data_IF_136393752552
#
_entry.id   IF_136393752552
#
_cell.length_a   1.000
_cell.length_b   1.000
_cell.length_c   1.000
_cell.angle_alpha   90.00
_cell.angle_beta   90.00
_cell.angle_gamma   90.00
#
_symmetry.space_group_name_H-M   'P 1'
#
loop_
_entity.id
_entity.type
_entity.pdbx_description
1 polymer ?
#
# COMPACT_ATOMS: atom_id res chain seq x y z
N UNK A 1 20.51 11.59 -11.58
CA UNK A 1 19.81 11.80 -12.32
C UNK A 1 18.76 10.09 -12.32
N UNK A 2 17.91 10.07 -11.22
CA UNK A 2 17.04 8.43 -11.77
C UNK A 2 16.47 8.45 -12.90
N UNK A 3 16.09 7.43 -13.74
CA UNK A 3 15.47 7.31 -15.29
C UNK A 3 13.84 7.29 -14.52
N UNK A 4 13.55 7.53 -15.87
CA UNK A 4 11.64 7.87 -15.38
C UNK A 4 10.97 6.58 -14.80
N UNK A 5 11.53 5.10 -15.57
CA UNK A 5 11.29 4.00 -15.00
C UNK A 5 11.05 3.28 -13.49
N UNK A 6 11.67 4.25 -12.71
CA UNK A 6 12.13 3.84 -11.45
C UNK A 6 11.09 4.84 -10.51
N UNK A 7 10.68 5.46 -10.83
CA UNK A 7 9.55 6.48 -10.06
C UNK A 7 8.24 5.62 -10.59
N UNK A 8 7.70 5.27 -11.25
CA UNK A 8 6.76 4.30 -11.84
C UNK A 8 6.75 2.89 -10.84
N UNK A 9 7.49 2.37 -10.25
CA UNK A 9 7.17 1.63 -9.11
C UNK A 9 7.62 1.40 -8.02
N UNK A 10 8.55 2.65 -7.20
CA UNK A 10 8.67 2.88 -5.95
C UNK A 10 7.28 3.39 -5.15
N UNK A 11 6.55 4.26 -5.76
CA UNK A 11 5.36 4.54 -5.47
C UNK A 11 4.13 3.47 -5.55
N UNK A 12 4.31 2.02 -5.97
CA UNK A 12 3.81 1.16 -5.55
C UNK A 12 3.79 0.68 -4.41
N UNK A 13 5.25 0.61 -3.90
CA UNK A 13 5.51 -0.04 -2.45
C UNK A 13 5.18 0.83 -1.46
N UNK A 14 4.15 1.69 -1.30
CA UNK A 14 3.99 2.68 -0.60
C UNK A 14 2.30 3.32 -0.72
N UNK A 15 1.79 3.24 -1.71
CA UNK A 15 0.94 3.36 -1.59
C UNK A 15 -0.56 2.42 -2.36
N UNK A 16 0.22 1.48 -2.90
CA UNK A 16 -0.79 0.38 -4.03
C UNK A 16 -1.17 -0.61 -2.73
N UNK A 17 -2.31 -1.15 -2.18
CA UNK A 17 -2.73 -1.92 -1.55
C UNK A 17 -4.48 -1.64 -1.21
N UNK A 18 -5.39 -1.95 -1.62
CA UNK A 18 -6.67 -2.15 -1.28
C UNK A 18 -8.30 -1.96 -1.79
N UNK A 19 -9.44 -2.17 -1.19
CA UNK A 19 -10.32 -3.69 -1.99
C UNK A 19 -11.38 -4.16 -2.69
N UNK A 20 -11.07 -5.34 -3.43
CA UNK A 20 -12.28 -5.95 -4.28
C UNK A 20 -12.50 -7.01 -3.80
N UNK A 21 -13.71 -7.23 -2.86
CA UNK A 21 -14.66 -8.61 -2.38
C UNK A 21 -15.51 -9.34 -2.79
N UNK A 22 -15.16 -10.46 -3.33
CA UNK A 22 -15.54 -11.62 -4.30
C UNK A 22 -15.98 -12.91 -2.91
N UNK A 23 -17.30 -12.61 -2.54
CA UNK A 23 -18.07 -13.57 -1.76
C UNK A 23 -18.65 -14.61 -3.39
N UNK A 24 -17.70 -15.79 -3.50
CA UNK A 24 -17.97 -16.90 -4.14
C UNK A 24 -17.50 -18.16 -4.08
N UNK A 25 -18.82 -19.10 -3.95
CA UNK A 25 -18.02 -20.48 -3.21
C UNK A 25 -18.11 -21.39 -4.21
N UNK A 26 -16.90 -21.35 -5.03
CA UNK A 26 -16.30 -22.25 -6.14
C UNK A 26 -15.27 -21.76 -6.34
N UNK A 27 -14.35 -22.72 -6.67
CA UNK A 27 -12.82 -22.55 -7.11
C UNK A 27 -13.20 -21.81 -8.88
N UNK A 28 -12.30 -20.75 -8.97
CA UNK A 28 -12.48 -20.11 -9.99
C UNK A 28 -11.53 -21.18 -10.82
N UNK A 29 -12.03 -20.62 -12.55
CA UNK A 29 -11.25 -20.99 -13.77
C UNK A 29 -10.30 -20.49 -13.50
N UNK A 30 -8.17 -20.80 -13.57
CA UNK A 30 -7.18 -20.26 -12.83
C UNK A 30 -6.76 -20.14 -12.06
N UNK A 31 -7.36 -20.16 -10.70
CA UNK A 31 -6.67 -20.36 -9.39
C UNK A 31 -5.79 -21.65 -9.06
N UNK A 32 -6.22 -22.70 -9.79
CA UNK A 32 -5.37 -23.79 -9.47
C UNK A 32 -3.94 -23.49 -10.01
N UNK A 33 -3.62 -23.10 -11.37
CA UNK A 33 -2.67 -22.34 -11.86
C UNK A 33 -2.06 -21.39 -11.11
N UNK A 34 -2.80 -20.98 -10.63
CA UNK A 34 -1.61 -19.54 -9.53
C UNK A 34 -1.13 -20.74 -8.17
N UNK A 35 -1.85 -21.05 -7.46
CA UNK A 35 -1.84 -22.02 -6.59
C UNK A 35 -0.61 -22.82 -6.72
N UNK A 36 -0.37 -23.75 -7.93
CA UNK A 36 0.50 -24.38 -8.39
C UNK A 36 1.99 -23.50 -8.28
N UNK A 37 1.93 -22.70 -9.01
CA UNK A 37 2.93 -21.89 -8.61
C UNK A 37 3.60 -20.85 -7.57
N UNK A 38 2.69 -20.38 -6.86
CA UNK A 38 2.81 -20.11 -5.17
C UNK A 38 3.46 -21.09 -4.08
N UNK A 39 2.41 -22.07 -4.39
CA UNK A 39 3.09 -23.63 -3.60
C UNK A 39 4.30 -24.03 -3.98
N UNK A 40 5.02 -23.29 -4.77
CA UNK A 40 6.59 -23.52 -4.84
C UNK A 40 7.04 -21.86 -4.50
N UNK A 41 6.90 -21.08 -3.76
CA UNK A 41 7.59 -19.83 -3.19
C UNK A 41 7.49 -19.99 -1.32
N UNK A 42 8.75 -19.59 -0.86
CA UNK A 42 9.16 -19.81 0.04
C UNK A 42 7.86 -19.07 1.34
N UNK A 43 7.82 -19.86 2.15
CA UNK A 43 6.82 -19.56 3.37
C UNK A 43 6.90 -18.40 4.20
N UNK A 44 8.61 -17.51 4.30
CA UNK A 44 8.76 -16.91 4.95
C UNK A 44 8.91 -15.39 4.00
N UNK A 45 8.63 -15.35 2.75
CA UNK A 45 8.30 -14.22 1.78
C UNK A 45 7.45 -13.13 2.35
N UNK A 46 8.04 -12.01 2.32
CA UNK A 46 7.64 -10.43 2.38
C UNK A 46 7.12 -9.94 1.40
N UNK A 47 7.16 -10.40 -0.03
CA UNK A 47 6.13 -10.09 -0.83
C UNK A 47 6.02 -10.97 -1.67
N UNK A 48 5.06 -11.59 -2.94
CA UNK A 48 5.15 -12.24 -3.81
C UNK A 48 4.38 -11.97 -4.83
N UNK A 49 5.06 -11.69 -6.33
CA UNK A 49 4.27 -11.29 -7.47
C UNK A 49 4.44 -12.94 -7.93
N UNK A 50 2.94 -12.87 -8.23
CA UNK A 50 2.51 -13.88 -9.40
C UNK A 50 2.48 -13.23 -10.81
N UNK A 51 2.66 -13.97 -11.97
CA UNK A 51 2.09 -13.36 -13.15
C UNK A 51 2.04 -15.02 -13.97
N UNK A 52 0.78 -15.21 -14.29
CA UNK A 52 0.40 -16.43 -15.66
C UNK A 52 1.09 -16.82 -16.59
N UNK A 53 2.05 -15.99 -16.86
CA UNK A 53 2.90 -16.11 -18.13
C UNK A 53 4.52 -15.78 -17.54
N UNK A 54 5.49 -16.41 -18.32
CA UNK A 54 6.81 -15.99 -18.19
C UNK A 54 7.22 -15.50 -18.99
N UNK A 55 6.54 -14.77 -20.21
CA UNK A 55 6.63 -14.08 -21.24
C UNK A 55 7.41 -12.27 -20.83
N UNK A 56 6.66 -11.88 -19.29
CA UNK A 56 6.95 -10.74 -19.14
C UNK A 56 7.19 -11.17 -17.70
N UNK A 57 9.06 -10.61 -16.93
CA UNK A 57 9.16 -10.76 -15.55
C UNK A 57 7.84 -9.81 -15.12
N UNK A 58 7.01 -9.86 -14.28
CA UNK A 58 6.52 -8.80 -13.44
C UNK A 58 7.34 -7.45 -12.79
N UNK A 59 6.46 -6.28 -13.29
CA UNK A 59 7.33 -5.40 -12.24
C UNK A 59 7.37 -4.98 -10.92
N UNK A 60 8.34 -6.00 -10.53
CA UNK A 60 8.61 -5.67 -8.93
C UNK A 60 9.54 -4.87 -8.56
N UNK A 61 9.44 -4.79 -7.01
CA UNK A 61 10.45 -4.02 -6.35
C UNK A 61 12.09 -3.78 -6.42
N UNK A 62 12.73 -2.95 -7.12
CA UNK A 62 13.91 -2.87 -7.18
C UNK A 62 14.94 -3.82 -7.58
N UNK A 63 14.74 -4.94 -7.33
CA UNK A 63 15.72 -6.06 -7.67
C UNK A 63 15.07 -7.06 -8.35
N UNK A 64 14.27 -7.24 -9.12
CA UNK A 64 13.70 -7.87 -10.14
C UNK A 64 15.08 -7.69 -11.96
N UNK A 65 15.47 -7.05 -11.31
CA UNK A 65 16.28 -6.37 -12.48
C UNK A 65 17.56 -7.35 -12.89
N UNK A 66 17.82 -8.21 -11.93
CA UNK A 66 19.29 -8.96 -11.73
C UNK A 66 18.46 -10.15 -13.18
N UNK A 67 17.32 -10.67 -13.11
CA UNK A 67 16.50 -11.43 -13.96
C UNK A 67 16.54 -11.26 -15.37
N UNK A 68 16.96 -9.62 -16.06
CA UNK A 68 16.33 -9.52 -17.09
C UNK A 68 17.28 -10.06 -18.24
N UNK A 69 17.26 -10.71 -19.17
CA UNK A 69 17.35 -11.65 -20.00
C UNK A 69 17.80 -12.89 -20.02
N UNK A 70 17.11 -13.42 -19.52
CA UNK A 70 17.00 -14.78 -19.19
C UNK A 70 16.38 -16.09 -19.87
N UNK A 71 15.70 -15.33 -20.78
CA UNK A 71 15.04 -16.00 -21.90
C UNK A 71 13.69 -16.47 -21.49
N UNK A 72 13.48 -16.27 -20.36
CA UNK A 72 11.86 -16.94 -20.01
C UNK A 72 11.02 -16.52 -20.47
N UNK A 73 10.51 -15.85 -21.88
CA UNK A 73 9.49 -15.90 -22.44
C UNK A 73 9.15 -17.19 -23.03
N UNK A 74 10.24 -18.27 -23.41
CA UNK A 74 10.58 -19.63 -24.18
C UNK A 74 9.91 -20.51 -23.13
N UNK A 75 9.91 -20.45 -22.01
CA UNK A 75 9.20 -21.56 -21.29
C UNK A 75 7.97 -21.54 -20.89
N UNK A 76 6.99 -20.45 -21.36
CA UNK A 76 5.84 -20.50 -21.35
C UNK A 76 4.70 -21.00 -19.97
N UNK A 77 5.52 -21.06 -18.94
CA UNK A 77 5.07 -21.34 -17.76
C UNK A 77 4.36 -19.88 -16.82
N UNK A 78 4.03 -20.34 -15.52
CA UNK A 78 3.22 -19.26 -14.69
C UNK A 78 4.85 -18.92 -13.89
N UNK A 79 4.48 -18.51 -13.03
CA UNK A 79 6.16 -17.30 -12.41
C UNK A 79 5.51 -16.31 -11.17
N UNK A 80 6.38 -16.49 -10.13
CA UNK A 80 6.10 -16.22 -8.88
C UNK A 80 7.70 -15.75 -8.73
N UNK A 81 7.62 -14.25 -8.54
CA UNK A 81 8.63 -13.83 -8.13
C UNK A 81 8.54 -12.87 -5.97
N UNK A 82 9.73 -13.75 -5.41
CA UNK A 82 9.20 -13.08 -4.38
C UNK A 82 10.51 -12.26 -3.49
N UNK A 83 10.23 -11.52 -2.93
CA UNK A 83 10.94 -10.51 -1.94
C UNK A 83 11.05 -11.57 -0.82
N UNK A 84 12.55 -12.81 0.05
CA UNK A 84 12.62 -13.12 1.40
C UNK A 84 13.56 -12.04 1.79
N UNK A 85 13.47 -12.61 3.18
CA UNK A 85 14.17 -11.41 3.61
C UNK A 85 15.58 -12.59 4.76
N UNK A 86 16.82 -12.34 4.27
CA UNK A 86 18.13 -13.04 4.78
C UNK A 86 18.80 -11.73 5.49
N UNK A 87 18.96 -11.31 6.43
CA UNK A 87 19.43 -10.16 6.25
C UNK A 87 20.00 -8.79 6.04
N UNK A 88 19.02 -9.18 4.27
CA UNK A 88 19.04 -8.06 3.61
C UNK A 88 17.88 -8.70 2.75
N UNK A 89 17.28 -7.90 1.69
CA UNK A 89 15.92 -8.56 1.08
C UNK A 89 16.54 -8.67 0.09
N UNK A 90 16.21 -10.00 -1.00
CA UNK A 90 16.76 -11.06 -1.69
C UNK A 90 15.50 -11.42 -2.19
N UNK A 91 16.06 -11.20 -3.76
CA UNK A 91 14.78 -11.85 -4.27
C UNK A 91 15.07 -13.00 -5.00
N UNK A 92 14.01 -13.42 -5.38
CA UNK A 92 13.85 -15.48 -5.60
C UNK A 92 12.67 -15.32 -6.93
N UNK A 93 12.90 -15.97 -7.88
CA UNK A 93 12.10 -15.83 -9.22
C UNK A 93 12.11 -17.64 -8.66
N UNK A 94 10.99 -18.00 -8.71
CA UNK A 94 10.25 -19.13 -9.25
C UNK A 94 9.46 -19.48 -10.32
N UNK A 95 9.95 -20.46 -11.41
CA UNK A 95 8.99 -21.13 -12.47
C UNK A 95 8.31 -21.85 -12.10
N UNK A 96 6.99 -22.21 -12.69
CA UNK A 96 6.39 -24.09 -12.18
C UNK A 96 4.86 -23.73 -12.90
N UNK A 97 4.01 -24.88 -13.17
CA UNK A 97 4.96 -25.93 -13.23
C UNK A 97 6.09 -26.03 -14.67
N UNK A 98 7.06 -27.30 -14.46
CA UNK A 98 7.71 -27.11 -15.61
C UNK A 98 8.20 -28.82 -15.62
N UNK A 99 7.38 -29.53 -16.67
CA UNK A 99 8.01 -31.27 -16.46
C UNK A 99 9.31 -31.23 -16.84
N UNK A 100 9.60 -32.96 -15.81
CA UNK A 100 10.42 -33.26 -15.20
C UNK A 100 11.45 -33.86 -16.65
N UNK A 101 10.95 -34.16 -17.48
CA UNK A 101 11.55 -34.32 -18.74
C UNK A 101 11.96 -33.58 -19.77
N UNK A 102 11.89 -31.65 -19.61
CA UNK A 102 12.75 -30.69 -19.94
C UNK A 102 13.99 -30.78 -19.57
N UNK A 103 14.17 -31.15 -18.32
CA UNK A 103 15.52 -31.08 -17.92
C UNK A 103 16.43 -31.96 -18.49
N UNK A 104 15.45 -33.46 -19.47
CA UNK A 104 16.55 -34.04 -19.74
C UNK A 104 17.25 -33.77 -20.92
N UNK A 105 16.35 -33.08 -21.78
CA UNK A 105 16.38 -32.30 -23.25
C UNK A 105 17.42 -31.24 -22.47
N UNK A 106 18.73 -31.16 -23.00
CA UNK A 106 19.81 -30.19 -23.32
C UNK A 106 19.36 -29.02 -23.69
N UNK A 107 18.74 -29.29 -24.72
CA UNK A 107 18.28 -27.90 -26.12
C UNK A 107 16.97 -27.81 -25.68
N UNK A 108 16.41 -28.21 -24.40
CA UNK A 108 15.19 -27.37 -23.78
C UNK A 108 15.11 -25.78 -23.66
N UNK A 109 13.71 -24.89 -23.57
CA UNK A 109 14.02 -23.79 -23.41
C UNK A 109 14.93 -23.61 -21.43
N UNK A 110 14.50 -24.52 -20.97
CA UNK A 110 14.80 -24.81 -19.41
C UNK A 110 16.39 -24.55 -19.15
N UNK A 111 16.99 -25.78 -19.73
CA UNK A 111 18.02 -25.69 -20.01
C UNK A 111 19.15 -24.70 -20.61
N UNK A 112 18.78 -24.19 -21.67
CA UNK A 112 18.83 -22.14 -22.30
C UNK A 112 18.74 -21.30 -21.18
N UNK A 113 17.67 -21.55 -20.25
CA UNK A 113 17.27 -20.66 -19.02
C UNK A 113 18.68 -20.73 -18.48
N UNK A 114 18.86 -21.65 -17.40
CA UNK A 114 19.47 -22.45 -16.41
C UNK A 114 21.49 -21.45 -16.67
N UNK A 115 21.55 -21.90 -18.38
CA UNK A 115 22.17 -21.44 -19.05
C UNK A 115 22.79 -19.90 -18.72
N UNK A 116 21.86 -19.01 -18.95
CA UNK A 116 21.92 -17.63 -19.27
C UNK A 116 21.87 -17.68 -17.62
N UNK A 117 21.01 -18.20 -16.63
CA UNK A 117 21.25 -17.36 -15.15
C UNK A 117 22.70 -17.71 -14.51
N UNK A 118 23.20 -19.19 -14.99
CA UNK A 118 25.02 -19.06 -14.53
C UNK A 118 25.69 -18.38 -14.97
N UNK A 119 25.61 -18.19 -16.10
CA UNK A 119 26.20 -16.79 -17.26
C UNK A 119 26.28 -15.92 -16.41
N UNK A 120 25.23 -14.91 -15.88
CA UNK A 120 25.18 -13.99 -15.23
C UNK A 120 25.42 -14.16 -13.68
N UNK A 121 26.11 -15.59 -12.95
CA UNK A 121 27.17 -15.78 -11.86
C UNK A 121 25.27 -15.86 -10.91
N UNK A 122 23.90 -16.51 -10.91
CA UNK A 122 23.06 -16.63 -10.33
C UNK A 122 23.16 -17.82 -9.75
N UNK A 123 22.76 -18.22 -8.78
CA UNK A 123 22.36 -19.13 -8.29
C UNK A 123 21.17 -20.05 -8.95
N UNK A 124 20.89 -21.13 -9.26
CA UNK A 124 19.91 -21.99 -10.38
C UNK A 124 19.61 -23.52 -10.17
N UNK A 125 18.45 -23.34 -9.59
CA UNK A 125 18.65 -25.45 -9.90
C UNK A 125 17.23 -25.50 -9.73
N UNK A 126 16.96 -26.55 -10.89
CA UNK A 126 15.34 -27.05 -10.97
C UNK A 126 15.30 -28.16 -10.29
N UNK A 127 13.96 -28.06 -9.11
CA UNK A 127 13.51 -29.51 -8.64
C UNK A 127 12.75 -30.16 -9.21
N UNK A 128 12.95 -31.21 -9.83
CA UNK A 128 12.07 -32.28 -10.37
C UNK A 128 10.84 -32.97 -9.34
N UNK A 129 9.74 -33.02 -9.90
CA UNK A 129 8.79 -33.94 -9.22
C UNK A 129 8.49 -33.09 -7.24
N UNK A 130 8.45 -31.89 -7.60
CA UNK A 130 8.07 -30.99 -6.63
C UNK A 130 6.94 -31.56 -5.68
N UNK A 131 6.96 -32.11 -4.22
CA UNK A 131 6.20 -32.19 -3.95
C UNK A 131 4.48 -31.53 -3.38
N UNK A 132 4.55 -30.29 -3.88
CA UNK A 132 3.33 -29.66 -3.76
C UNK A 132 2.63 -29.41 -5.94
N UNK A 133 3.01 -29.82 -6.70
CA UNK A 133 3.22 -30.24 -7.71
C UNK A 133 2.73 -31.88 -8.24
N UNK A 134 1.74 -31.68 -9.65
CA UNK A 134 1.80 -33.66 -10.11
C UNK A 134 2.75 -33.72 -10.53
N UNK A 135 2.99 -35.31 -10.31
CA UNK A 135 3.97 -36.27 -10.97
C UNK A 135 4.30 -35.86 -12.44
N UNK A 136 5.52 -35.86 -12.26
CA UNK A 136 6.60 -35.26 -13.31
C UNK A 136 5.98 -33.73 -13.86
N UNK A 137 5.99 -32.95 -12.53
CA UNK A 137 5.91 -31.85 -12.56
C UNK A 137 6.87 -31.17 -11.64
N UNK A 138 8.08 -30.18 -11.90
CA UNK A 138 9.10 -29.33 -10.90
C UNK A 138 9.29 -28.12 -10.95
N UNK A 139 10.10 -27.19 -10.93
CA UNK A 139 9.96 -25.77 -10.20
C UNK A 139 11.47 -25.49 -10.59
N UNK A 140 11.61 -24.41 -11.12
CA UNK A 140 13.06 -24.25 -11.36
C UNK A 140 12.96 -22.64 -10.65
N UNK A 141 13.92 -22.72 -9.86
CA UNK A 141 14.37 -21.45 -8.60
C UNK A 141 15.57 -21.00 -9.24
N UNK A 142 15.42 -19.38 -9.64
CA UNK A 142 16.90 -18.54 -9.91
C UNK A 142 16.74 -17.27 -8.53
N UNK A 143 18.08 -17.11 -7.98
CA UNK A 143 18.48 -16.26 -7.43
C UNK A 143 19.63 -15.51 -7.16
N UNK A 144 20.09 -14.31 -6.70
CA UNK A 144 21.55 -14.08 -6.31
C UNK A 144 21.92 -14.55 -5.23
N UNK A 145 21.75 -15.47 -4.40
CA UNK A 145 21.78 -15.81 -3.33
C UNK A 145 22.01 -17.16 -2.86
N UNK A 146 23.19 -17.94 -3.03
CA UNK A 146 23.10 -19.20 -2.26
C UNK A 146 22.86 -19.69 -0.70
N UNK A 147 22.80 -18.56 0.04
CA UNK A 147 21.78 -19.11 1.08
C UNK A 147 20.30 -18.93 0.87
N UNK A 148 19.88 -18.15 0.49
CA UNK A 148 18.24 -18.28 -0.26
C UNK A 148 17.97 -19.64 -1.05
N UNK A 149 18.79 -19.50 -1.88
CA UNK A 149 19.08 -20.80 -2.94
C UNK A 149 18.40 -22.17 -1.09
N UNK A 150 19.37 -22.41 -0.78
CA UNK A 150 19.45 -23.61 -0.12
C UNK A 150 17.82 -23.91 1.09
N UNK A 151 17.64 -22.11 1.37
CA UNK A 151 16.02 -21.89 2.33
C UNK A 151 15.15 -22.27 1.26
N UNK A 152 15.14 -21.92 -0.30
CA UNK A 152 13.44 -21.95 -1.24
C UNK A 152 13.76 -23.80 -1.55
N UNK A 153 14.82 -24.15 -1.87
CA UNK A 153 15.30 -25.72 -2.36
C UNK A 153 14.35 -26.49 -0.83
N UNK A 154 14.91 -26.13 0.54
CA UNK A 154 13.89 -26.91 1.11
C UNK A 154 12.34 -26.78 1.40
N UNK A 155 12.14 -25.56 1.46
CA UNK A 155 10.94 -25.33 1.39
C UNK A 155 10.29 -25.90 0.50
N UNK A 156 10.04 -26.03 -1.00
CA UNK A 156 9.71 -26.56 -1.93
C UNK A 156 10.28 -28.37 -1.79
N UNK A 157 11.03 -28.67 -1.12
CA UNK A 157 11.44 -29.99 -1.14
C UNK A 157 10.65 -30.91 -0.28
N UNK A 158 10.72 -29.56 1.19
CA UNK A 158 9.23 -30.41 2.41
C UNK A 158 8.30 -30.29 2.14
N UNK A 159 7.47 -29.69 1.30
CA UNK A 159 6.54 -29.36 0.16
C UNK A 159 6.20 -27.97 0.94
N UNK A 160 6.37 -27.20 1.55
CA UNK A 160 5.92 -25.90 2.46
C UNK A 160 5.92 -24.92 1.63
N UNK A 161 5.29 -23.85 1.71
CA UNK A 161 4.70 -22.52 0.63
C UNK A 161 4.21 -21.68 1.67
N UNK A 162 4.32 -20.31 0.59
CA UNK A 162 3.77 -19.07 1.36
C UNK A 162 1.94 -19.51 1.31
N UNK A 163 1.29 -20.56 0.74
CA UNK A 163 0.13 -20.73 1.04
C UNK A 163 0.16 -21.67 2.52
N UNK A 164 0.83 -21.60 2.78
CA UNK A 164 0.96 -22.15 4.28
C UNK A 164 0.77 -21.21 5.52
N UNK A 165 1.42 -20.00 5.05
CA UNK A 165 1.58 -18.56 6.28
C UNK A 165 -0.14 -18.07 5.96
N UNK A 166 -0.30 -18.04 7.21
CA UNK A 166 -1.98 -17.57 7.68
C UNK A 166 -2.57 -16.62 7.17
N UNK A 167 -3.77 -16.66 6.57
CA UNK A 167 -4.30 -15.84 5.57
C UNK A 167 -3.33 -15.68 4.22
N UNK A 168 -2.59 -16.14 3.90
CA UNK A 168 -2.14 -15.69 2.83
C UNK A 168 -3.44 -16.17 1.64
N UNK A 169 -3.41 -17.81 1.48
CA UNK A 169 -4.81 -18.36 0.86
C UNK A 169 -5.66 -17.11 0.64
N UNK A 170 -6.60 -16.57 1.26
CA UNK A 170 -7.29 -15.52 1.15
C UNK A 170 -6.57 -14.49 0.24
N UNK A 171 -5.51 -13.91 0.80
CA UNK A 171 -4.78 -12.49 0.34
C UNK A 171 -4.66 -12.72 -1.19
N UNK A 172 -4.49 -14.29 -1.92
CA UNK A 172 -4.32 -14.49 -2.86
C UNK A 172 -5.73 -14.33 -3.83
N UNK A 173 -6.39 -15.24 -3.45
CA UNK A 173 -7.73 -15.82 -3.98
C UNK A 173 -8.75 -14.53 -4.32
N UNK A 174 -8.40 -13.74 -3.66
CA UNK A 174 -9.12 -12.26 -3.62
C UNK A 174 -9.35 -11.44 -4.85
N UNK A 175 -7.74 -12.14 -5.40
CA UNK A 175 -7.34 -11.88 -6.91
C UNK A 175 -7.42 -12.47 -7.58
N UNK A 176 -8.42 -13.40 -7.51
CA UNK A 176 -8.84 -14.43 -8.73
C UNK A 176 -8.98 -14.48 -9.72
N UNK A 177 -8.32 -15.34 -11.09
CA UNK A 177 -8.90 -14.71 -12.85
C UNK A 177 -8.00 -13.34 -12.82
N UNK A 178 -7.21 -12.91 -11.81
CA UNK A 178 -5.98 -11.69 -12.45
C UNK A 178 -4.62 -12.59 -13.11
N UNK A 179 -4.44 -12.47 -14.10
CA UNK A 179 -3.13 -13.18 -14.53
C UNK A 179 -1.77 -12.28 -14.06
N UNK A 180 -1.92 -11.20 -13.40
CA UNK A 180 -0.54 -11.16 -12.60
C UNK A 180 -1.74 -10.38 -11.34
N UNK A 181 -0.80 -10.54 -10.17
CA UNK A 181 -1.20 -10.49 -8.67
C UNK A 181 0.03 -9.88 -7.71
N UNK A 182 0.62 -9.18 -6.95
CA UNK A 182 1.04 -9.22 -5.91
C UNK A 182 0.54 -9.03 -4.81
N UNK A 183 1.21 -10.02 -3.78
CA UNK A 183 1.06 -9.92 -2.33
C UNK A 183 1.71 -9.52 -1.55
N UNK A 184 1.46 -8.72 -0.75
CA UNK A 184 2.46 -7.95 0.45
C UNK A 184 2.44 -8.07 1.51
N UNK A 185 3.40 -8.87 2.81
CA UNK A 185 3.18 -9.05 3.90
C UNK A 185 3.10 -7.69 4.84
N UNK A 186 2.66 -7.72 5.61
CA UNK A 186 2.61 -5.53 5.69
C UNK A 186 3.35 -5.89 7.49
N UNK A 187 3.67 -6.96 7.80
CA UNK A 187 4.61 -7.11 8.93
C UNK A 187 6.17 -7.29 8.65
N UNK A 188 6.37 -7.40 7.35
CA UNK A 188 7.73 -6.82 6.55
C UNK A 188 7.81 -5.94 5.92
N UNK A 189 6.91 -5.54 5.86
CA UNK A 189 6.76 -3.52 5.13
C UNK A 189 8.81 -2.77 5.73
N UNK A 190 8.81 -3.03 6.90
CA UNK A 190 10.19 -1.83 6.80
C UNK A 190 11.20 -2.63 6.58
N UNK A 191 11.50 -4.10 5.99
CA UNK A 191 12.39 -4.36 5.34
C UNK A 191 12.22 -4.33 3.43
N UNK A 192 11.32 -4.09 3.39
CA UNK A 192 10.71 -3.99 1.65
C UNK A 192 12.06 -2.26 1.14
N UNK A 193 12.62 -2.52 0.18
CA UNK A 193 13.02 -1.68 -0.40
C UNK A 193 12.28 -0.59 -0.91
N UNK A 194 12.42 0.45 -1.42
CA UNK A 194 12.13 1.72 -1.59
C UNK A 194 10.71 1.94 -1.10
N UNK A 195 10.59 2.93 0.22
CA UNK A 195 9.56 3.14 0.49
C UNK A 195 9.70 4.81 0.95
N UNK A 196 9.69 5.43 -0.29
CA UNK A 196 10.38 6.69 -0.96
C UNK A 196 9.29 7.89 -1.18
N UNK A 197 8.00 7.42 -1.99
CA UNK A 197 6.74 8.27 -2.14
C UNK A 197 6.44 9.50 -1.49
N UNK A 198 6.47 9.42 0.46
CA UNK A 198 6.30 9.99 1.32
C UNK A 198 7.52 10.32 1.69
N UNK A 199 8.61 10.39 1.53
CA UNK A 199 9.59 10.84 2.54
C UNK A 199 9.62 11.91 2.23
N UNK A 200 10.31 12.69 3.07
CA UNK A 200 9.86 14.11 2.95
C UNK A 200 8.81 14.63 3.64
N UNK A 201 7.51 14.06 3.93
CA UNK A 201 6.85 14.19 4.05
C UNK A 201 6.03 13.68 5.32
N UNK A 202 6.50 12.03 5.73
CA UNK A 202 6.68 11.31 6.83
C UNK A 202 7.88 10.77 7.33
N UNK A 203 8.25 10.55 8.47
CA UNK A 203 9.09 9.12 8.76
C UNK A 203 9.43 8.21 7.92
N UNK A 204 10.78 7.64 7.44
CA UNK A 204 10.13 6.77 6.47
C UNK A 204 9.98 5.32 7.63
N UNK A 205 9.90 5.25 9.08
CA UNK A 205 9.42 3.46 9.34
C UNK A 205 7.76 4.20 9.76
N UNK A 206 7.10 5.29 9.87
CA UNK A 206 5.86 5.79 10.31
C UNK A 206 4.73 5.03 9.01
N UNK A 207 5.34 4.84 8.17
CA UNK A 207 4.28 4.23 6.73
C UNK A 207 4.55 2.48 6.90
N UNK A 208 5.81 2.21 7.50
CA UNK A 208 5.44 0.61 7.59
C UNK A 208 4.68 0.56 8.94
N UNK A 209 4.99 0.98 10.09
CA UNK A 209 4.26 1.05 11.26
C UNK A 209 2.71 1.07 11.16
N UNK A 210 2.19 1.74 9.61
CA UNK A 210 0.80 2.23 9.75
C UNK A 210 0.37 0.97 8.84
N UNK A 211 1.16 0.43 7.63
CA UNK A 211 1.06 -0.65 7.13
C UNK A 211 0.79 -2.14 8.16
N UNK A 212 1.10 -2.17 9.16
CA UNK A 212 1.37 -3.24 9.89
C UNK A 212 0.36 -2.98 10.77
N UNK A 213 -0.50 -2.07 10.89
CA UNK A 213 -1.77 -1.83 11.97
C UNK A 213 -2.75 -1.92 10.34
N UNK A 214 -2.72 -1.36 9.38
CA UNK A 214 -3.67 -1.90 8.59
C UNK A 214 -4.50 -3.04 7.99
N UNK A 215 -3.63 -3.64 7.81
CA UNK A 215 -4.24 -5.26 7.54
C UNK A 215 -2.84 -6.32 7.37
N UNK A 216 -3.06 -7.56 7.59
CA UNK A 216 -2.07 -8.72 7.68
C UNK A 216 -1.30 -8.61 6.14
N UNK A 217 -2.04 -8.78 5.40
CA UNK A 217 -1.44 -8.68 4.20
C UNK A 217 -2.55 -8.14 3.13
N UNK A 218 -1.79 -7.65 1.91
CA UNK A 218 -1.78 -6.63 1.12
C UNK A 218 -1.83 -7.27 -0.30
N UNK A 219 -2.97 -6.98 -1.25
CA UNK A 219 -2.56 -7.80 -2.84
C UNK A 219 -2.86 -6.26 -3.59
N UNK A 220 -2.43 -6.90 -5.08
CA UNK A 220 -2.21 -5.66 -5.92
C UNK A 220 -2.80 -6.72 -7.22
N UNK A 221 -3.94 -6.53 -8.01
CA UNK A 221 -4.56 -6.37 -9.35
C UNK A 221 -4.37 -5.02 -10.46
N UNK A 222 -3.40 -5.47 -11.13
CA UNK A 222 -3.34 -4.71 -12.50
C UNK A 222 -4.33 -4.41 -13.47
N UNK A 223 -5.30 -3.42 -13.90
CA UNK A 223 -6.34 -3.34 -14.34
C UNK A 223 -5.71 -3.41 -16.12
N UNK A 224 -4.63 -2.98 -16.27
CA UNK A 224 -4.55 -2.84 -17.42
C UNK A 224 -4.09 -1.48 -18.06
N UNK A 225 -4.32 -0.51 -17.74
CA UNK A 225 -4.72 0.67 -18.33
C UNK A 225 -3.34 1.91 -17.44
N UNK A 226 -2.99 0.50 -16.78
CA UNK A 226 -2.09 1.60 -15.61
C UNK A 226 -2.26 1.84 -14.03
N UNK A 227 -4.36 1.51 -13.96
CA UNK A 227 -4.44 1.67 -13.27
C UNK A 227 -4.35 0.15 -12.34
N UNK A 228 -4.59 0.31 -10.53
CA UNK A 228 -4.10 -0.76 -9.87
C UNK A 228 -5.64 -1.10 -8.79
N UNK A 229 -6.09 -2.09 -8.83
CA UNK A 229 -7.10 -2.92 -8.27
C UNK A 229 -5.78 -3.34 -6.96
N UNK A 230 -6.41 -3.53 -5.94
CA UNK A 230 -5.45 -3.28 -4.58
C UNK A 230 -6.52 -3.67 -3.49
N UNK A 231 -6.02 -4.84 -2.26
CA UNK A 231 -7.13 -5.62 -1.70
C UNK A 231 -6.38 -5.73 -0.42
N UNK A 232 -6.96 -4.86 0.64
CA UNK A 232 -6.38 -5.42 2.08
C UNK A 232 -7.56 -6.54 2.81
N UNK A 233 -6.14 -7.72 3.44
CA UNK A 233 -6.94 -8.57 4.18
C UNK A 233 -6.42 -9.02 5.32
N UNK A 234 -7.63 -8.44 6.32
CA UNK A 234 -7.67 -8.06 7.84
C UNK A 234 -7.10 -9.17 8.41
N UNK A 235 -6.86 -9.42 9.68
CA UNK A 235 -6.17 -10.27 10.97
C UNK A 235 -6.93 -10.94 10.54
N UNK A 236 -7.37 -12.48 10.99
CA UNK A 236 -8.58 -13.19 11.73
C UNK A 236 -9.30 -12.72 12.93
N UNK A 237 -8.50 -12.53 13.54
CA UNK A 237 -9.35 -11.59 14.75
C UNK A 237 -8.72 -10.35 15.57
N UNK A 238 -9.17 -9.52 15.67
CA UNK A 238 -9.10 -8.07 16.15
C UNK A 238 -9.77 -7.16 15.22
N UNK A 239 -9.68 -6.17 15.35
CA UNK A 239 -10.10 -4.71 14.14
C UNK A 239 -9.09 -4.07 13.33
N UNK A 240 -8.85 -4.14 12.15
CA UNK A 240 -7.56 -3.18 11.81
C UNK A 240 -7.92 -2.48 11.09
N UNK A 241 -7.52 -1.02 10.84
CA UNK A 241 -7.35 0.02 10.58
C UNK A 241 -8.51 0.20 9.12
N UNK A 242 -8.05 -0.86 8.52
CA UNK A 242 -8.64 -1.03 7.10
C UNK A 242 -10.32 -1.71 7.72
N UNK A 243 -11.05 -2.60 8.27
CA UNK A 243 -11.90 -2.79 8.63
C UNK A 243 -12.96 -1.55 9.01
N UNK A 244 -12.11 -0.97 9.99
CA UNK A 244 -12.76 0.53 10.73
C UNK A 244 -13.11 1.21 9.88
N UNK A 245 -12.26 1.70 8.82
CA UNK A 245 -12.57 2.74 7.33
C UNK A 245 -13.91 2.52 6.88
N UNK A 246 -13.75 0.93 6.78
CA UNK A 246 -14.65 0.57 5.78
C UNK A 246 -16.05 -0.04 6.02
N UNK A 247 -16.60 0.10 7.67
CA UNK A 247 -17.51 -0.31 8.15
C UNK A 247 -18.49 1.56 8.12
N UNK A 248 -17.58 2.43 7.96
CA UNK A 248 -17.88 3.66 7.67
C UNK A 248 -18.88 4.02 6.41
N UNK A 249 -19.91 4.75 5.94
CA UNK A 249 -20.21 4.99 5.06
C UNK A 249 -19.43 6.15 4.32
N UNK A 250 -19.77 6.09 3.22
CA UNK A 250 -18.14 7.47 2.06
C UNK A 250 -19.27 8.69 2.32
N UNK A 251 -18.27 9.26 1.93
CA UNK A 251 -18.96 10.87 2.30
C UNK A 251 -17.59 11.21 1.15
N UNK A 252 -17.70 13.14 0.76
CA UNK A 252 -17.48 13.88 -0.39
C UNK A 252 -16.37 14.08 -0.17
N UNK A 253 -15.23 13.90 -0.73
CA UNK A 253 -13.89 14.58 -0.80
C UNK A 253 -14.00 15.81 -1.38
N UNK A 254 -13.43 16.89 -0.72
CA UNK A 254 -13.45 18.28 -1.15
C UNK A 254 -12.34 19.41 -0.97
N UNK A 255 -11.81 18.47 -0.12
CA UNK A 255 -10.10 19.03 -0.21
C UNK A 255 -9.50 19.86 -1.69
N UNK A 256 -9.75 19.13 -2.92
CA UNK A 256 -9.42 19.70 -3.94
C UNK A 256 -10.22 20.85 -4.74
N UNK A 257 -11.25 21.22 -3.64
CA UNK A 257 -11.90 22.48 -4.31
C UNK A 257 -10.86 23.69 -3.34
N UNK A 258 -10.03 23.51 -2.38
CA UNK A 258 -9.45 24.39 -2.24
C UNK A 258 -7.62 24.62 -1.73
N UNK A 259 -7.51 23.69 -2.49
CA UNK A 259 -5.86 23.39 -2.54
C UNK A 259 -5.06 24.33 -3.30
N UNK A 260 -3.97 24.83 -2.72
CA UNK A 260 -2.66 25.91 -3.31
C UNK A 260 -2.42 25.50 -4.74
N UNK A 261 -1.93 26.42 -5.45
CA UNK A 261 -1.44 26.00 -7.14
C UNK A 261 -0.21 25.48 -6.74
N UNK A 262 0.36 24.28 -7.18
CA UNK A 262 1.40 23.49 -7.07
C UNK A 262 1.68 22.72 -5.73
N UNK A 263 0.63 22.85 -5.46
CA UNK A 263 0.34 21.41 -4.15
C UNK A 263 0.96 20.11 -4.72
N UNK A 264 2.22 19.83 -4.13
CA UNK A 264 2.92 18.49 -4.58
C UNK A 264 2.22 17.27 -3.21
N UNK A 265 1.62 17.10 -2.39
CA UNK A 265 1.28 15.88 -1.95
C UNK A 265 -0.25 16.44 -1.01
N UNK A 266 -0.99 15.44 -0.89
CA UNK A 266 -2.23 15.45 -0.21
C UNK A 266 -2.60 14.20 0.53
N UNK A 267 -3.11 14.19 2.01
CA UNK A 267 -3.40 12.70 1.91
C UNK A 267 -5.02 13.66 2.52
N UNK A 268 -5.89 13.22 2.36
CA UNK A 268 -7.45 13.62 2.55
C UNK A 268 -7.98 12.59 3.05
N UNK A 269 -9.02 12.36 4.30
CA UNK A 269 -9.57 11.47 5.13
C UNK A 269 -11.34 11.91 5.46
N UNK A 270 -12.36 10.95 4.99
CA UNK A 270 -13.24 12.04 4.74
C UNK A 270 -14.03 11.50 6.52
N UNK A 271 -14.87 12.07 7.06
CA UNK A 271 -15.56 12.24 8.49
C UNK A 271 -16.61 12.05 8.22
N UNK A 272 -17.33 10.75 8.23
CA UNK A 272 -18.46 10.82 7.84
C UNK A 272 -19.46 10.41 9.71
N UNK A 273 -20.78 10.67 9.78
CA UNK A 273 -21.34 9.82 10.78
C UNK A 273 -20.78 8.60 11.67
N UNK A 274 -20.56 8.22 12.79
CA UNK A 274 -20.12 7.39 13.69
C UNK A 274 -18.26 6.97 13.11
N UNK A 275 -17.99 8.10 12.79
CA UNK A 275 -16.55 8.22 12.60
C UNK A 275 -15.34 7.60 13.92
N UNK A 276 -16.22 8.64 14.76
CA UNK A 276 -15.37 8.67 16.23
C UNK A 276 -15.63 7.37 17.08
N UNK A 277 -16.72 7.04 16.78
CA UNK A 277 -17.21 5.81 17.53
C UNK A 277 -16.57 4.30 17.03
N UNK A 278 -16.29 4.56 15.62
CA UNK A 278 -15.65 3.27 15.00
C UNK A 278 -14.21 3.51 15.24
N UNK A 279 -13.66 4.53 15.28
CA UNK A 279 -12.21 4.89 15.70
C UNK A 279 -12.15 5.00 17.11
N UNK A 280 -12.77 4.63 18.11
CA UNK A 280 -12.42 4.69 19.57
C UNK A 280 -12.90 2.63 19.82
N UNK A 281 -13.74 2.60 18.50
CA UNK A 281 -14.06 0.60 18.75
C UNK A 281 -12.52 0.30 18.40
N UNK A 282 -12.16 0.46 17.35
CA UNK A 282 -10.45 0.43 16.94
C UNK A 282 -9.39 0.56 17.75
N UNK A 283 -9.64 1.94 18.44
CA UNK A 283 -8.58 1.75 19.49
C UNK A 283 -8.87 1.40 21.08
N UNK A 284 -9.89 0.39 21.34
CA UNK A 284 -10.19 -0.37 22.45
C UNK A 284 -9.71 -1.72 21.64
N UNK A 285 -10.08 -2.45 20.44
CA UNK A 285 -9.70 -3.50 19.69
C UNK A 285 -8.03 -3.54 19.83
N UNK A 286 -7.13 -2.85 19.16
CA UNK A 286 -5.81 -2.26 19.39
C UNK A 286 -5.28 -2.06 21.35
N UNK A 287 -6.04 -2.30 22.26
CA UNK A 287 -5.86 -1.91 23.58
C UNK A 287 -5.39 -0.73 23.69
N UNK A 288 -5.77 0.33 22.82
CA UNK A 288 -4.93 1.62 22.99
C UNK A 288 -6.01 3.00 23.87
N UNK A 289 -7.10 2.49 23.60
CA UNK A 289 -8.47 3.32 24.07
C UNK A 289 -8.23 4.14 25.36
N UNK A 290 -7.33 3.58 26.31
CA UNK A 290 -7.28 3.82 27.47
C UNK A 290 -5.79 5.21 27.48
N UNK A 291 -5.24 4.49 26.53
CA UNK A 291 -4.13 5.73 26.79
C UNK A 291 -4.36 6.96 25.44
N UNK A 292 -5.12 6.55 24.81
CA UNK A 292 -5.97 7.86 23.84
C UNK A 292 -6.76 8.93 24.85
N UNK A 293 -7.61 8.19 25.96
CA UNK A 293 -8.55 9.24 26.30
C UNK A 293 -7.16 9.96 27.35
N UNK A 294 -6.82 9.17 28.16
CA UNK A 294 -5.50 9.98 28.94
C UNK A 294 -4.70 10.93 28.05
N UNK A 295 -4.76 11.04 26.95
CA UNK A 295 -4.23 12.07 26.22
C UNK A 295 -4.75 13.01 26.13
N UNK A 296 -6.29 12.78 25.71
CA UNK A 296 -7.14 13.80 25.30
C UNK A 296 -7.75 14.42 26.76
N UNK A 297 -7.74 14.26 27.60
CA UNK A 297 -8.09 14.95 29.04
C UNK A 297 -6.72 15.82 29.23
N UNK A 298 -5.49 15.66 29.10
CA UNK A 298 -3.85 16.64 29.08
C UNK A 298 -3.93 17.72 28.65
N UNK A 299 -4.66 17.09 26.82
CA UNK A 299 -5.12 18.12 26.34
C UNK A 299 -6.19 18.91 26.52
N UNK A 300 -7.13 18.54 27.10
CA UNK A 300 -7.94 19.33 27.47
C UNK A 300 -7.51 20.42 28.38
N UNK A 301 -7.05 19.83 29.53
CA UNK A 301 -6.40 20.53 30.95
C UNK A 301 -5.72 21.88 30.21
N UNK A 302 -4.92 21.84 29.23
CA UNK A 302 -4.25 22.61 28.62
C UNK A 302 -4.37 23.73 28.12
N UNK A 303 -5.51 23.50 27.66
CA UNK A 303 -6.32 24.26 26.11
C UNK A 303 -7.47 24.92 27.18
N UNK A 304 -8.09 24.60 27.91
CA UNK A 304 -9.60 25.14 28.46
C UNK A 304 -10.74 24.57 27.60
N UNK A 305 -10.84 23.51 26.86
CA UNK A 305 -11.50 22.86 25.70
C UNK A 305 -11.60 21.37 25.73
N UNK A 306 -12.20 19.96 25.86
CA UNK A 306 -11.84 19.24 25.16
C UNK A 306 -12.36 18.98 23.64
N UNK A 307 -10.49 18.19 23.34
CA UNK A 307 -10.37 17.73 21.88
C UNK A 307 -12.01 17.80 21.05
N UNK A 308 -12.87 16.44 21.82
CA UNK A 308 -13.84 15.78 21.81
C UNK A 308 -14.87 16.43 21.78
N UNK A 309 -15.08 17.93 22.28
CA UNK A 309 -15.91 18.77 22.75
C UNK A 309 -16.10 20.17 21.43
N UNK A 310 -14.61 20.56 20.85
CA UNK A 310 -14.24 21.39 20.48
C UNK A 310 -14.11 20.52 18.50
N UNK A 311 -14.51 18.69 18.40
CA UNK A 311 -14.71 18.11 17.32
C UNK A 311 -16.17 18.34 17.46
N UNK A 312 -16.66 18.25 18.18
CA UNK A 312 -18.26 17.80 18.21
C UNK A 312 -19.23 19.20 17.60
N UNK A 313 -18.57 20.18 17.98
CA UNK A 313 -18.93 22.06 18.03
C UNK A 313 -19.07 22.33 16.26
N UNK A 314 -17.56 21.83 16.02
CA UNK A 314 -17.43 22.45 14.81
C UNK A 314 -17.92 21.51 13.38
N UNK A 315 -18.07 20.12 14.35
CA UNK A 315 -18.52 18.91 13.43
C UNK A 315 -17.74 18.67 12.10
N UNK A 316 -16.53 18.68 12.43
CA UNK A 316 -15.66 18.48 11.10
C UNK A 316 -16.15 17.08 10.36
N UNK A 317 -16.46 17.81 8.81
CA UNK A 317 -16.49 16.42 7.68
C UNK A 317 -15.60 16.31 6.80
N UNK A 318 -13.96 16.19 7.16
CA UNK A 318 -13.46 16.44 6.07
C UNK A 318 -11.97 16.90 7.11
N UNK A 319 -10.71 15.94 6.98
CA UNK A 319 -9.39 16.07 7.67
C UNK A 319 -8.27 16.30 6.07
N UNK A 320 -7.45 17.14 5.80
CA UNK A 320 -6.47 17.19 4.71
C UNK A 320 -4.99 17.38 5.35
N UNK A 321 -3.84 16.74 4.94
CA UNK A 321 -2.55 17.16 5.57
C UNK A 321 -2.72 17.59 3.78
N UNK A 322 -1.99 18.61 3.66
CA UNK A 322 -1.20 19.20 2.39
C UNK A 322 -0.23 19.95 2.32
N UNK A 323 0.71 19.27 1.10
CA UNK A 323 1.82 19.90 1.39
C UNK A 323 2.12 20.61 -0.55
N UNK A 324 2.78 22.45 -0.11
CA UNK A 324 3.22 22.89 -0.97
C UNK A 324 4.52 23.95 -1.16
N UNK A 325 5.11 23.67 -2.16
CA UNK A 325 6.13 24.50 -2.38
C UNK A 325 7.23 24.29 -0.61
N UNK A 326 7.45 23.20 -0.07
CA UNK A 326 8.03 22.84 1.08
C UNK A 326 7.39 23.02 2.26
N UNK A 327 5.71 24.26 2.15
CA UNK A 327 5.32 24.57 3.21
C UNK A 327 3.91 23.19 3.46
N UNK A 328 3.48 22.99 4.96
CA UNK A 328 2.87 22.00 5.13
C UNK A 328 1.92 22.56 6.11
N UNK A 329 0.67 22.10 6.17
CA UNK A 329 -0.40 22.35 6.63
C UNK A 329 -1.30 21.27 6.94
N UNK A 330 -2.31 21.61 7.98
CA UNK A 330 -3.66 20.26 7.69
C UNK A 330 -4.71 21.60 7.10
N UNK A 331 -5.66 21.19 6.48
CA UNK A 331 -7.01 21.57 6.46
C UNK A 331 -8.00 20.88 7.27
N UNK A 332 -9.22 21.44 7.49
CA UNK A 332 -10.34 21.57 8.24
C UNK A 332 -11.64 21.86 7.58
N UNK A 333 -12.58 20.35 7.20
CA UNK A 333 -14.03 21.19 6.31
C UNK A 333 -14.69 20.96 7.67
N UNK A 334 -15.58 22.10 8.15
CA UNK A 334 -16.53 21.98 9.09
C UNK A 334 -17.64 21.08 8.46
N UNK A 335 -19.10 21.13 9.62
CA UNK A 335 -20.06 20.79 8.46
C UNK A 335 -20.64 21.98 7.70
N UNK A 336 -20.54 22.94 8.76
CA UNK A 336 -21.24 24.77 8.32
C UNK A 336 -20.28 25.32 7.94
N UNK A 337 -20.10 26.06 6.95
CA UNK A 337 -18.94 26.85 5.66
C UNK A 337 -18.68 27.95 7.61
N UNK A 338 -17.46 27.90 7.62
CA UNK A 338 -16.99 28.85 8.97
C UNK A 338 -16.95 30.17 8.18
N UNK A 339 -16.73 31.10 8.96
CA UNK A 339 -16.39 32.77 8.87
C UNK A 339 -15.25 32.53 8.38
N UNK A 340 -14.29 33.40 7.34
CA UNK A 340 -13.01 33.32 6.97
C UNK A 340 -12.36 34.34 7.93
N UNK A 341 -10.97 34.13 8.02
CA UNK A 341 -10.46 35.08 9.37
C UNK A 341 -8.50 34.97 8.98
N UNK A 342 -8.53 36.35 9.12
CA UNK A 342 -6.69 35.95 8.76
C UNK A 342 -5.66 35.01 9.61
N UNK A 343 -4.79 34.97 9.48
CA UNK A 343 -3.91 34.56 9.99
C UNK A 343 -3.85 35.09 11.81
N UNK A 344 -4.06 34.01 13.17
CA UNK A 344 -3.91 34.16 14.39
C UNK A 344 -3.34 32.79 15.17
N UNK A 345 -3.10 33.26 16.65
CA UNK A 345 -2.33 31.84 17.38
C UNK A 345 -3.45 30.88 17.35
N UNK A 346 -3.37 30.24 17.16
CA UNK A 346 -4.12 28.49 17.37
C UNK A 346 -4.86 28.13 18.92
N UNK A 347 -5.33 28.44 19.33
CA UNK A 347 -5.95 28.12 20.97
C UNK A 347 -6.10 26.56 21.31
N UNK A 348 -5.78 25.43 19.99
CA UNK A 348 -6.01 23.96 20.09
C UNK A 348 -4.88 23.49 19.60
N UNK A 349 -3.64 24.23 19.93
CA UNK A 349 -2.42 22.95 19.79
C UNK A 349 -2.47 21.55 19.78
N UNK A 350 -2.02 20.24 19.45
CA UNK A 350 -2.72 19.37 19.23
C UNK A 350 -3.42 18.58 19.23
N UNK A 351 -4.46 19.17 19.03
CA UNK A 351 -6.00 18.49 19.25
C UNK A 351 -5.96 17.92 17.62
N UNK A 352 -5.50 17.89 16.34
CA UNK A 352 -5.55 17.65 14.85
C UNK A 352 -5.33 16.13 15.26
N UNK A 353 -3.50 15.95 15.39
CA UNK A 353 -3.33 14.70 15.25
C UNK A 353 -3.49 13.84 16.46
N UNK A 354 -4.50 14.20 17.73
CA UNK A 354 -4.50 13.68 18.99
C UNK A 354 -5.93 13.02 18.41
N UNK A 355 -6.78 13.54 17.96
CA UNK A 355 -7.94 13.10 17.25
C UNK A 355 -8.05 11.99 15.68
N UNK A 356 -7.51 12.76 15.07
CA UNK A 356 -7.37 12.12 13.47
C UNK A 356 -6.17 11.25 13.18
N UNK A 357 -5.26 10.73 14.23
CA UNK A 357 -4.13 10.26 14.36
C UNK A 357 -2.65 11.17 13.34
N UNK A 358 -1.69 9.91 13.87
CA UNK A 358 0.02 10.28 13.78
C UNK A 358 0.09 11.23 12.20
N UNK A 359 -0.71 10.58 11.25
CA UNK A 359 -0.67 11.44 9.58
C UNK A 359 -1.09 12.61 10.10
N UNK A 360 -1.80 13.25 10.35
CA UNK A 360 -1.85 14.93 10.63
C UNK A 360 -1.17 15.49 11.71
N UNK A 361 0.21 15.25 12.07
CA UNK A 361 0.71 15.50 13.19
C UNK A 361 1.80 16.50 12.41
N UNK A 362 1.88 17.89 12.56
CA UNK A 362 2.86 18.92 12.32
C UNK A 362 3.85 18.67 13.24
N UNK A 363 5.02 19.76 12.85
CA UNK A 363 6.44 19.77 13.89
C UNK A 363 5.58 21.32 14.35
N UNK A 364 4.92 22.18 14.21
CA UNK A 364 4.39 23.34 14.72
C UNK A 364 2.84 23.03 13.96
N UNK A 365 1.86 23.54 15.55
CA UNK A 365 0.67 23.99 15.42
C UNK A 365 0.10 25.09 15.80
N UNK A 366 1.05 26.19 16.15
CA UNK A 366 0.77 27.20 16.79
C UNK A 366 -0.02 28.20 15.95
N UNK A 367 -0.44 28.07 14.88
CA UNK A 367 -1.16 28.93 14.01
C UNK A 367 -2.17 28.31 13.21
N UNK A 368 -3.62 29.10 13.11
CA UNK A 368 -4.59 28.77 12.58
C UNK A 368 -5.12 30.38 11.56
N UNK A 369 -5.52 29.84 10.94
CA UNK A 369 -6.80 30.90 9.50
C UNK A 369 -8.01 30.02 9.22
N UNK A 370 -8.88 30.67 8.80
CA UNK A 370 -10.14 30.46 7.92
C UNK A 370 -9.78 30.97 6.90
N UNK A 371 -9.91 29.85 5.64
CA UNK A 371 -9.95 30.59 3.90
C UNK A 371 -11.01 29.70 3.20
N UNK A 372 -11.80 30.36 2.61
CA UNK A 372 -12.92 29.89 2.02
C UNK A 372 -14.03 28.78 3.15
N UNK A 373 -13.99 29.30 3.83
CA UNK A 373 -14.91 28.38 4.92
C UNK A 373 -14.23 27.23 5.41
N UNK A 374 -12.93 26.91 5.42
CA UNK A 374 -11.54 25.34 5.47
C UNK A 374 -10.71 26.57 6.73
N UNK A 375 -10.35 25.65 7.76
CA UNK A 375 -9.62 25.77 9.12
C UNK A 375 -8.32 25.54 8.24
N UNK A 376 -7.39 26.21 8.46
CA UNK A 376 -5.48 25.86 8.00
C UNK A 376 -4.98 26.01 9.36
N UNK A 377 -4.15 25.18 9.67
CA UNK A 377 -3.60 24.90 10.86
C UNK A 377 -2.32 24.27 10.39
N UNK A 378 -1.13 25.26 10.91
CA UNK A 378 0.07 24.92 10.88
C UNK A 378 1.26 25.63 11.72
N UNK A 379 2.70 26.56 10.79
CA UNK A 379 3.12 27.03 11.78
C UNK A 379 2.91 28.38 10.82
N UNK A 380 2.99 30.10 11.76
CA UNK A 380 2.86 30.88 11.04
C UNK A 380 2.64 30.90 9.82
N UNK A 381 3.93 30.73 8.84
CA UNK A 381 4.82 31.10 7.83
C UNK A 381 3.83 29.69 7.00
N UNK A 382 3.75 28.74 7.30
CA UNK A 382 2.84 27.74 6.20
C UNK A 382 1.57 28.08 6.18
N UNK A 383 0.38 28.47 7.64
CA UNK A 383 -0.50 28.98 7.22
C UNK A 383 -0.50 30.39 6.44
N UNK A 384 0.06 31.45 6.44
CA UNK A 384 0.40 32.66 5.38
C UNK A 384 0.64 32.42 3.97
N UNK A 385 0.94 31.09 3.84
CA UNK A 385 1.61 30.38 2.75
C UNK A 385 0.50 30.04 1.82
N UNK A 386 -0.30 28.92 2.99
CA UNK A 386 -1.09 27.79 2.16
C UNK A 386 -2.76 28.55 2.30
N UNK A 387 -2.84 29.48 3.25
CA UNK A 387 -4.24 30.15 3.46
C UNK A 387 -4.76 30.92 1.87
N UNK A 388 -3.90 31.68 1.35
CA UNK A 388 -4.56 32.98 0.45
C UNK A 388 -4.74 32.07 -0.88
N UNK A 389 -5.01 30.77 -0.95
CA UNK A 389 -4.56 30.29 -2.60
C UNK A 389 -5.92 30.00 -3.02
N UNK A 390 -6.26 31.26 -4.41
CA UNK A 390 -7.05 31.09 -5.62
C UNK A 390 -6.01 31.25 -6.69
N UNK A 391 -5.51 30.15 -7.40
CA UNK A 391 -5.64 30.68 -9.03
C UNK A 391 -6.52 29.87 -9.53
N UNK A 392 -7.75 30.72 -10.09
CA UNK A 392 -8.91 30.22 -11.00
C UNK A 392 -8.41 29.27 -12.67
N UNK A 393 -7.10 29.55 -12.56
CA UNK A 393 -6.15 28.33 -13.77
C UNK A 393 -6.20 27.17 -13.29
N UNK A 394 -6.76 26.74 -12.19
CA UNK A 394 -6.08 25.12 -11.55
C UNK A 394 -7.37 24.60 -12.33
N UNK A 395 -6.20 23.18 -12.94
CA UNK A 395 -6.79 22.08 -13.38
C UNK A 395 -7.54 21.14 -12.02
N UNK A 396 -8.54 21.11 -12.14
CA UNK A 396 -9.44 20.21 -11.14
C UNK A 396 -9.17 18.70 -11.23
N UNK A 397 -7.89 18.62 -10.01
CA UNK A 397 -7.72 16.97 -10.27
C UNK A 397 -8.65 16.05 -9.42
N UNK A 398 -8.71 15.26 -10.66
CA UNK A 398 -10.27 14.56 -11.03
C UNK A 398 -11.18 13.79 -10.14
N UNK A 399 -10.03 13.46 -8.63
CA UNK A 399 -10.84 12.87 -7.63
C UNK A 399 -11.73 14.25 -7.02
N UNK A 400 -11.47 15.27 -7.22
CA UNK A 400 -12.24 16.10 -6.34
C UNK A 400 -13.81 15.63 -5.93
N UNK A 401 -14.43 15.81 -4.98
CA UNK A 401 -15.78 15.65 -5.26
C UNK A 401 -16.43 14.32 -5.57
N UNK A 402 -15.83 13.00 -5.60
CA UNK A 402 -16.47 12.08 -5.48
C UNK A 402 -16.57 11.74 -4.39
N UNK A 403 -17.41 10.57 -3.54
CA UNK A 403 -17.71 9.87 -2.38
C UNK A 403 -16.90 8.77 -2.37
N UNK A 404 -16.39 8.76 -1.04
CA UNK A 404 -15.17 7.83 -0.80
C UNK A 404 -14.91 7.99 0.82
N UNK A 405 -13.85 7.14 1.27
CA UNK A 405 -13.59 7.13 2.42
C UNK A 405 -11.91 8.32 2.72
N UNK A 406 -11.22 7.81 2.00
CA UNK A 406 -9.98 8.68 1.25
C UNK A 406 -9.52 9.21 0.41
N UNK A 407 -8.43 10.03 0.01
CA UNK A 407 -7.85 10.58 -1.17
C UNK A 407 -6.31 10.49 -0.61
N UNK A 408 -4.95 10.27 -1.36
CA UNK A 408 -3.98 10.76 -1.12
C UNK A 408 -3.20 10.81 -2.54
N UNK A 409 -2.98 11.98 -2.92
CA UNK A 409 -2.10 12.71 -4.05
C UNK A 409 -0.55 12.64 -3.30
N UNK A 410 0.23 12.07 -4.49
CA UNK A 410 1.77 12.53 -3.94
C UNK A 410 2.44 12.46 -5.87
N UNK A 411 3.09 13.70 -6.10
CA UNK A 411 3.85 13.18 -7.43
C UNK A 411 2.95 13.38 -8.71
N UNK A 412 1.86 13.29 -8.66
CA UNK A 412 1.41 12.83 -9.88
C UNK A 412 0.46 11.31 -9.73
N UNK A 413 0.56 10.63 -8.76
CA UNK A 413 -0.13 9.63 -8.18
C UNK A 413 -1.31 9.84 -7.49
N UNK A 414 -2.47 9.32 -7.77
CA UNK A 414 -3.67 9.49 -6.37
C UNK A 414 -3.65 7.75 -6.20
N UNK A 415 -4.16 7.82 -4.90
CA UNK A 415 -4.84 6.70 -4.40
C UNK A 415 -6.37 6.98 -3.56
N UNK A 416 -7.62 6.63 -3.95
CA UNK A 416 -8.63 7.07 -3.25
C UNK A 416 -9.30 5.39 -3.33
N UNK A 417 -9.99 5.65 -1.75
CA UNK A 417 -11.20 4.21 -1.80
C UNK A 417 -12.47 5.34 -1.95
N UNK A 418 -13.25 4.33 -3.03
CA UNK A 418 -14.70 4.78 -3.48
C UNK A 418 -15.44 3.61 -3.41
N UNK A 419 -16.72 3.60 -3.60
CA UNK A 419 -17.52 2.28 -3.86
C UNK A 419 -17.12 1.46 -4.20
N UNK A 420 -16.15 1.47 -5.69
CA UNK A 420 -15.89 0.22 -6.30
C UNK A 420 -14.60 -0.29 -5.42
N UNK A 421 -13.90 0.27 -4.60
CA UNK A 421 -12.96 -0.88 -3.39
C UNK A 421 -11.60 0.71 -3.59
N UNK A 422 -10.41 0.26 -3.21
CA UNK A 422 -9.46 1.21 -3.32
C UNK A 422 -8.73 1.41 -4.81
N UNK A 423 -8.37 2.17 -5.23
CA UNK A 423 -7.48 2.32 -6.66
C UNK A 423 -6.76 3.14 -6.74
N UNK A 424 -6.05 2.76 -7.58
CA UNK A 424 -4.68 3.69 -7.68
C UNK A 424 -4.12 3.93 -9.14
N UNK A 425 -3.58 5.16 -10.08
CA UNK A 425 -3.69 5.62 -11.00
C UNK A 425 -2.95 7.17 -11.29
N UNK A 426 -2.40 7.53 -12.02
CA UNK A 426 -1.82 8.67 -12.42
C UNK A 426 -2.77 9.96 -12.87
N UNK A 427 -2.16 10.84 -12.56
CA UNK A 427 -3.29 12.15 -12.80
C UNK A 427 -2.97 12.58 -14.15
N UNK A 428 -2.92 11.95 -14.75
CA UNK A 428 -2.33 12.44 -16.60
C UNK A 428 -2.98 11.52 -17.68
N UNK A 429 -3.95 10.78 -17.00
CA UNK A 429 -4.07 9.82 -17.54
C UNK A 429 -6.04 9.82 -18.10
#
# INVERSE_FOLDING_TARGET
MLKPRHIALLAAALFCTGCGSGDGSGEPAGWDRAAKVLSTVPSDALSVTYSESSRHLPPCIDSSSVFDGLGLERLRTGLALSLCFNGSTVPVLTLAPIRSREAEDSTSALNGTMGLARAKGLEVEFIPDAPALEEGEGALIITPSSPQMRVARRHIGEGRSILDAENFRQAAFAAHGASQMTVMRNSGARRLPGMTLLEGVYAAGAISDFLHTAAQWTTFVPEGDGTVEVIPTPYPAGICYYQMLGSLPESRIRLGEVLPAGTETVVALALPEGFRAAYEGYLDAEVRLSSYRRHLEVLGKNCGKSPLDWEKEIDFKEIGLVVSNGHKAVFLRPAKKAEDFGVRTNPYPGFVHALYGSAFRLRDDSAIACSRGWYIIGSEADVQALAPAQDDRQERLEWHSRPGHFVISSSGRIMAWDKNGIRIWNSNQ
#
